data_IF_182800209367
#
_entry.id   IF_182800209367
#
_cell.length_a   1.000
_cell.length_b   1.000
_cell.length_c   1.000
_cell.angle_alpha   90.00
_cell.angle_beta   90.00
_cell.angle_gamma   90.00
#
_symmetry.space_group_name_H-M   'P 1'
#
loop_
_entity.id
_entity.type
_entity.pdbx_description
1 polymer ?
#
# COMPACT_ATOMS: atom_id res chain seq x y z
N UNK A 1 45.66 11.40 -23.16
CA UNK A 1 46.59 11.56 -22.07
C UNK A 1 45.23 13.03 -21.15
N UNK A 2 44.64 13.31 -21.50
CA UNK A 2 43.68 13.83 -20.46
C UNK A 2 42.49 13.01 -19.91
N UNK A 3 42.00 12.67 -20.83
CA UNK A 3 41.33 11.17 -20.68
C UNK A 3 41.45 9.96 -19.79
N UNK A 4 42.52 10.09 -19.70
CA UNK A 4 43.27 8.72 -19.31
C UNK A 4 43.92 9.42 -18.24
N UNK A 5 44.23 10.41 -17.75
CA UNK A 5 44.65 11.02 -16.43
C UNK A 5 43.23 11.15 -15.09
N UNK A 6 41.73 11.20 -15.77
CA UNK A 6 40.81 11.76 -15.56
C UNK A 6 40.20 10.02 -14.63
N UNK A 7 40.62 9.15 -15.80
CA UNK A 7 40.61 7.67 -15.02
C UNK A 7 40.89 7.04 -14.36
N UNK A 8 42.85 7.45 -14.40
CA UNK A 8 43.31 7.44 -13.15
C UNK A 8 42.59 7.67 -11.67
N UNK A 9 42.74 9.07 -11.92
CA UNK A 9 42.21 9.66 -10.21
C UNK A 9 40.55 8.98 -10.53
N UNK A 10 39.62 8.75 -10.87
CA UNK A 10 38.54 7.69 -10.27
C UNK A 10 38.52 6.89 -10.09
N UNK A 11 39.68 6.09 -10.88
CA UNK A 11 40.63 4.78 -10.08
C UNK A 11 41.20 4.57 -8.77
N UNK A 12 42.00 6.04 -8.67
CA UNK A 12 41.87 6.22 -7.06
C UNK A 12 41.37 6.60 -6.15
N UNK A 13 40.70 7.59 -6.58
CA UNK A 13 39.33 7.87 -5.69
C UNK A 13 38.41 6.54 -5.47
N UNK A 14 37.84 5.86 -5.98
CA UNK A 14 37.33 4.38 -5.75
C UNK A 14 38.26 3.49 -5.08
N UNK A 15 39.48 3.26 -5.15
CA UNK A 15 40.58 2.88 -4.50
C UNK A 15 40.61 3.36 -2.90
N UNK A 16 41.04 4.51 -2.85
CA UNK A 16 41.02 5.35 -1.62
C UNK A 16 39.88 5.32 -0.57
N UNK A 17 38.52 5.12 -1.58
CA UNK A 17 36.86 4.97 -0.76
C UNK A 17 37.15 3.20 -0.44
N UNK A 18 37.64 2.35 -1.00
CA UNK A 18 37.93 0.96 -1.11
C UNK A 18 38.45 0.84 0.46
N UNK A 19 39.77 1.43 0.72
CA UNK A 19 40.64 1.07 1.64
C UNK A 19 40.12 1.97 3.05
N UNK A 20 38.97 2.93 2.86
CA UNK A 20 38.24 3.32 3.98
C UNK A 20 37.17 2.40 4.41
N UNK A 21 36.85 2.21 3.52
CA UNK A 21 35.28 1.17 3.39
C UNK A 21 36.27 -0.62 4.45
N UNK A 22 37.43 -0.62 4.28
CA UNK A 22 38.20 -1.82 4.65
C UNK A 22 38.42 -1.33 6.11
N UNK A 23 39.57 -0.52 6.14
CA UNK A 23 39.68 -0.02 7.59
C UNK A 23 38.50 0.38 8.27
N UNK A 24 37.28 0.57 8.06
CA UNK A 24 36.27 0.66 9.23
C UNK A 24 35.44 -0.25 9.93
N UNK A 25 35.39 -1.63 9.33
CA UNK A 25 34.83 -2.65 9.45
C UNK A 25 33.59 -2.51 9.47
N UNK A 26 33.40 -1.58 8.83
CA UNK A 26 31.95 -0.79 8.93
C UNK A 26 30.84 -1.98 8.39
N UNK A 27 31.24 -2.76 7.50
CA UNK A 27 30.44 -3.90 6.56
C UNK A 27 30.50 -5.31 8.07
N UNK A 28 31.12 -5.25 8.90
CA UNK A 28 31.01 -6.20 9.91
C UNK A 28 29.58 -5.60 11.05
N UNK A 29 29.90 -4.27 11.84
CA UNK A 29 29.34 -3.84 12.35
C UNK A 29 27.53 -3.89 11.68
N UNK A 30 27.63 -3.02 10.43
CA UNK A 30 26.33 -2.97 9.18
C UNK A 30 25.68 -4.41 9.30
N UNK A 31 26.02 -5.36 9.21
CA UNK A 31 25.72 -6.91 9.32
C UNK A 31 25.18 -7.63 10.34
N UNK A 32 25.70 -7.17 11.62
CA UNK A 32 25.31 -7.06 13.05
C UNK A 32 23.97 -6.52 12.99
N UNK A 33 24.39 -5.14 12.67
CA UNK A 33 22.74 -4.56 12.92
C UNK A 33 21.72 -4.85 11.71
N UNK A 34 22.07 -5.33 10.93
CA UNK A 34 20.86 -5.83 10.04
C UNK A 34 20.48 -7.16 10.50
N UNK A 35 21.33 -7.98 11.36
CA UNK A 35 20.70 -9.28 12.12
C UNK A 35 19.95 -8.80 13.11
N UNK A 36 20.47 -7.84 14.20
CA UNK A 36 19.75 -7.17 15.40
C UNK A 36 18.32 -6.80 14.97
N UNK A 37 18.33 -5.78 14.00
CA UNK A 37 17.26 -5.05 13.36
C UNK A 37 15.85 -6.56 12.98
N UNK A 38 16.48 -7.47 12.37
CA UNK A 38 15.92 -8.66 11.61
C UNK A 38 15.43 -8.72 12.80
N UNK A 39 15.90 -9.37 13.93
CA UNK A 39 15.54 -10.37 14.65
C UNK A 39 14.11 -9.53 15.59
N UNK A 40 14.72 -8.05 15.25
CA UNK A 40 13.97 -7.40 16.87
C UNK A 40 12.57 -7.52 15.77
N UNK A 41 12.19 -7.29 14.11
CA UNK A 41 11.34 -6.79 13.42
C UNK A 41 10.38 -8.71 13.59
N UNK A 42 11.31 -9.73 13.48
CA UNK A 42 10.45 -11.09 13.58
C UNK A 42 10.01 -11.34 14.90
N UNK A 43 10.47 -11.04 16.15
CA UNK A 43 9.78 -11.04 17.54
C UNK A 43 8.70 -10.03 17.54
N UNK A 44 8.59 -8.95 16.90
CA UNK A 44 7.98 -7.94 16.77
C UNK A 44 6.37 -8.34 16.21
N UNK A 45 6.63 -9.14 15.01
CA UNK A 45 5.52 -9.84 14.14
C UNK A 45 5.34 -10.97 14.59
N UNK A 46 5.93 -11.70 15.09
CA UNK A 46 5.25 -12.86 16.03
C UNK A 46 4.45 -12.12 17.09
N UNK A 47 4.93 -11.24 17.79
CA UNK A 47 3.55 -11.07 19.06
C UNK A 47 2.88 -10.37 18.49
N UNK A 48 2.94 -9.86 17.07
CA UNK A 48 1.36 -8.87 16.55
C UNK A 48 0.34 -9.97 16.04
N UNK A 49 1.04 -11.46 14.98
CA UNK A 49 0.88 -12.58 14.65
C UNK A 49 -0.27 -13.29 15.72
N UNK A 50 0.15 -13.08 16.92
CA UNK A 50 -0.41 -14.06 17.73
C UNK A 50 -1.47 -13.13 18.31
N UNK A 51 -0.96 -11.54 18.57
CA UNK A 51 -2.28 -11.18 19.41
C UNK A 51 -3.65 -10.68 18.10
N UNK A 52 -3.17 -10.70 16.87
CA UNK A 52 -4.44 -10.58 15.59
C UNK A 52 -4.94 -12.25 15.62
N UNK A 53 -4.20 -13.26 15.77
CA UNK A 53 -4.73 -14.67 16.02
C UNK A 53 -5.45 -15.09 16.71
N UNK A 54 -5.51 -14.10 18.75
CA UNK A 54 -6.72 -14.09 19.38
C UNK A 54 -7.83 -13.29 18.72
N UNK A 55 -7.44 -12.05 18.10
CA UNK A 55 -8.70 -11.64 18.16
C UNK A 55 -9.31 -11.91 17.06
N UNK A 56 -8.81 -12.59 16.05
CA UNK A 56 -9.49 -13.08 15.33
C UNK A 56 -10.40 -14.51 15.66
N UNK A 57 -9.97 -15.13 16.11
CA UNK A 57 -11.03 -16.42 17.22
C UNK A 57 -11.82 -15.74 17.56
N UNK A 58 -11.46 -14.40 18.58
CA UNK A 58 -12.67 -13.91 19.29
C UNK A 58 -14.09 -13.18 18.20
N UNK A 59 -13.51 -13.17 17.19
CA UNK A 59 -14.46 -12.53 16.03
C UNK A 59 -15.22 -14.07 15.20
N UNK A 60 -14.96 -14.99 16.02
CA UNK A 60 -15.51 -16.63 14.99
C UNK A 60 -14.88 -17.12 14.09
N UNK A 61 -13.60 -16.75 14.24
CA UNK A 61 -12.31 -16.98 13.25
C UNK A 61 -12.00 -16.76 11.65
N UNK A 62 -11.22 -16.68 10.61
CA UNK A 62 -10.42 -16.41 9.78
C UNK A 62 -11.76 -15.82 9.11
N UNK A 63 -12.90 -16.52 8.81
CA UNK A 63 -13.42 -15.83 7.04
C UNK A 63 -14.38 -15.14 7.95
N UNK A 64 -14.79 -15.16 8.84
CA UNK A 64 -15.74 -13.88 9.66
C UNK A 64 -14.82 -12.72 9.52
N UNK A 65 -13.77 -12.62 9.93
CA UNK A 65 -12.86 -11.46 9.95
C UNK A 65 -12.70 -11.48 8.50
N UNK A 66 -12.39 -12.10 7.37
CA UNK A 66 -12.19 -11.91 6.15
C UNK A 66 -13.62 -11.01 5.62
N UNK A 67 -14.54 -11.50 5.48
CA UNK A 67 -16.20 -11.00 5.62
C UNK A 67 -16.05 -9.44 5.84
N UNK A 68 -16.06 -9.34 7.38
CA UNK A 68 -15.96 -8.05 8.21
C UNK A 68 -15.20 -7.04 7.28
N UNK A 69 -14.19 -7.53 6.67
CA UNK A 69 -12.77 -6.89 6.17
C UNK A 69 -13.20 -6.14 4.87
N UNK A 70 -13.80 -7.37 4.02
CA UNK A 70 -14.36 -7.39 2.65
C UNK A 70 -16.07 -6.11 3.06
N UNK A 71 -16.69 -6.15 3.77
CA UNK A 71 -17.47 -4.88 3.65
C UNK A 71 -17.29 -3.85 4.64
N UNK A 72 -16.36 -3.70 5.42
CA UNK A 72 -16.15 -2.37 5.86
C UNK A 72 -15.01 -1.80 4.44
N UNK A 73 -14.20 -2.16 3.62
CA UNK A 73 -13.82 -2.06 2.42
C UNK A 73 -14.58 -1.41 1.60
N UNK A 74 -15.87 -2.06 1.31
CA UNK A 74 -16.79 -1.51 0.82
C UNK A 74 -17.54 -0.34 1.54
N UNK A 75 -17.85 -0.30 2.76
CA UNK A 75 -18.22 0.73 3.31
C UNK A 75 -17.15 2.33 3.23
N UNK A 76 -16.61 1.93 3.04
CA UNK A 76 -14.97 3.13 3.68
C UNK A 76 -15.22 3.56 1.75
N UNK A 77 -15.82 2.69 0.82
CA UNK A 77 -15.29 2.87 -0.73
C UNK A 77 -17.13 3.97 -0.98
N UNK A 78 -18.13 3.19 -0.27
CA UNK A 78 -19.32 3.60 -0.43
C UNK A 78 -19.10 5.41 0.27
N UNK A 79 -18.74 5.27 0.88
CA UNK A 79 -18.67 6.83 1.78
C UNK A 79 -17.87 7.88 0.92
N UNK A 80 -16.89 7.37 0.10
CA UNK A 80 -15.77 8.24 -0.29
C UNK A 80 -16.11 8.45 -1.51
N UNK A 81 -17.57 7.57 -2.66
CA UNK A 81 -17.76 8.18 -3.76
C UNK A 81 -19.20 8.83 -2.95
N UNK A 82 -20.17 8.76 -2.30
CA UNK A 82 -21.37 9.30 -2.04
C UNK A 82 -20.88 10.49 -1.57
N UNK A 83 -20.38 10.76 -0.26
CA UNK A 83 -20.08 12.01 0.71
C UNK A 83 -19.04 12.86 0.19
N UNK A 84 -17.75 12.48 -0.21
CA UNK A 84 -16.66 13.25 -0.40
C UNK A 84 -17.07 13.87 -2.23
N UNK A 85 -16.86 12.86 -2.75
CA UNK A 85 -17.14 12.93 -4.79
C UNK A 85 -17.98 13.24 -5.14
N UNK A 86 -19.00 12.85 -5.28
CA UNK A 86 -20.58 13.13 -5.48
C UNK A 86 -21.00 15.09 -5.39
N UNK A 87 -21.07 15.09 -4.04
CA UNK A 87 -21.33 15.93 -3.33
C UNK A 87 -20.02 17.42 -3.92
N UNK A 88 -19.12 17.11 -3.68
CA UNK A 88 -18.57 18.10 -4.80
C UNK A 88 -18.70 18.68 -6.29
N UNK A 89 -18.92 17.70 -6.85
CA UNK A 89 -18.42 17.70 -7.99
C UNK A 89 -20.13 18.54 -8.33
N UNK A 90 -21.66 18.25 -7.59
CA UNK A 90 -22.44 18.97 -7.48
C UNK A 90 -22.69 20.39 -6.91
N UNK A 91 -21.80 20.33 -6.16
CA UNK A 91 -21.58 21.87 -5.53
C UNK A 91 -20.67 22.69 -6.71
N UNK A 92 -19.83 21.71 -7.01
CA UNK A 92 -19.18 22.65 -9.01
C UNK A 92 -19.94 22.96 -9.81
N UNK A 93 -21.18 21.99 -9.93
CA UNK A 93 -22.34 22.28 -11.31
C UNK A 93 -23.04 23.86 -11.03
N UNK A 94 -22.79 23.65 -9.57
CA UNK A 94 -24.24 25.23 -9.25
C UNK A 94 -23.37 26.00 -9.15
N UNK A 95 -21.89 26.00 -9.31
CA UNK A 95 -21.07 27.46 -9.11
C UNK A 95 -21.09 28.16 -10.21
N UNK A 96 -20.59 29.68 -10.47
CA UNK A 96 -20.67 30.47 -11.49
C UNK A 96 -19.32 30.06 -12.51
N UNK A 97 -18.15 29.71 -11.73
CA UNK A 97 -17.35 28.87 -12.69
C UNK A 97 -17.69 27.75 -13.43
N UNK A 98 -18.59 26.77 -13.17
CA UNK A 98 -19.59 26.14 -13.83
C UNK A 98 -19.99 26.72 -15.41
N UNK A 99 -20.69 27.43 -14.97
CA UNK A 99 -21.51 28.35 -15.92
C UNK A 99 -20.99 29.22 -17.63
N UNK A 100 -19.39 29.13 -17.17
CA UNK A 100 -18.77 29.88 -18.10
C UNK A 100 -17.71 28.82 -18.71
N UNK A 101 -17.73 27.67 -18.17
CA UNK A 101 -16.88 26.68 -19.14
C UNK A 101 -17.91 26.63 -20.54
N UNK A 102 -16.76 25.66 -21.32
CA UNK A 102 -17.40 25.68 -22.70
C UNK A 102 -18.34 24.27 -22.71
N UNK A 103 -19.17 24.07 -23.98
CA UNK A 103 -20.29 22.81 -23.77
C UNK A 103 -19.14 21.70 -23.82
N UNK A 104 -17.78 21.62 -24.26
CA UNK A 104 -17.02 20.16 -23.93
C UNK A 104 -16.68 20.12 -22.85
N UNK A 105 -16.31 20.78 -21.82
CA UNK A 105 -15.87 20.42 -20.22
C UNK A 105 -16.91 20.39 -19.98
N UNK A 106 -18.54 21.09 -19.46
CA UNK A 106 -19.62 20.46 -19.62
C UNK A 106 -19.70 19.31 -19.17
N UNK A 107 -19.94 18.78 -20.51
CA UNK A 107 -19.36 17.53 -21.37
C UNK A 107 -19.15 16.31 -20.02
N UNK A 108 -18.08 16.49 -20.34
CA UNK A 108 -16.68 16.04 -19.51
C UNK A 108 -17.12 15.96 -18.18
N UNK A 109 -17.36 16.77 -17.49
CA UNK A 109 -18.06 16.36 -16.00
C UNK A 109 -19.16 15.70 -15.88
N UNK A 110 -20.18 16.38 -16.13
CA UNK A 110 -21.32 15.43 -16.43
C UNK A 110 -21.14 13.95 -16.51
N UNK A 111 -20.08 13.99 -17.67
CA UNK A 111 -19.47 12.29 -17.60
C UNK A 111 -19.27 11.51 -16.44
N UNK A 112 -18.46 12.30 -15.82
CA UNK A 112 -17.43 11.98 -14.56
C UNK A 112 -18.32 12.02 -13.43
N UNK A 113 -19.50 12.77 -13.17
CA UNK A 113 -20.45 12.44 -12.57
C UNK A 113 -21.17 11.04 -12.78
N UNK A 114 -21.98 11.11 -13.91
CA UNK A 114 -22.23 9.32 -14.33
C UNK A 114 -21.68 8.43 -13.52
N UNK A 115 -20.41 8.53 -14.09
CA UNK A 115 -19.38 7.33 -13.96
C UNK A 115 -19.50 6.83 -12.35
N UNK A 116 -19.65 8.29 -11.81
CA UNK A 116 -19.27 8.16 -10.23
C UNK A 116 -20.65 7.51 -9.46
N UNK A 117 -21.91 8.10 -9.94
CA UNK A 117 -22.88 7.04 -9.95
C UNK A 117 -23.10 5.67 -9.77
N UNK A 118 -23.12 5.56 -10.84
CA UNK A 118 -22.99 4.14 -11.90
C UNK A 118 -22.04 3.63 -10.99
N UNK A 119 -21.13 3.52 -10.57
CA UNK A 119 -20.26 3.10 -9.93
C UNK A 119 -20.57 2.39 -8.29
N UNK A 120 -21.48 4.09 -7.47
CA UNK A 120 -22.37 3.85 -6.62
C UNK A 120 -23.35 3.02 -6.71
N UNK A 121 -23.89 3.11 -7.85
CA UNK A 121 -24.76 2.24 -7.49
C UNK A 121 -24.11 0.13 -8.22
N UNK A 122 -23.19 0.28 -7.99
CA UNK A 122 -22.69 -0.88 -8.82
C UNK A 122 -22.14 -1.15 -7.50
N UNK A 123 -21.76 -0.66 -6.26
CA UNK A 123 -20.97 -0.93 -4.96
C UNK A 123 -22.69 -1.49 -4.34
N UNK A 124 -23.78 -0.58 -4.58
CA UNK A 124 -25.22 -1.02 -3.78
C UNK A 124 -25.91 -2.05 -4.04
N UNK A 125 -25.47 -2.65 -5.53
CA UNK A 125 -26.17 -3.63 -6.03
C UNK A 125 -25.12 -5.14 -6.10
N UNK A 126 -24.12 -4.83 -4.70
CA UNK A 126 -23.25 -5.94 -4.70
C UNK A 126 -22.66 -6.21 -6.36
N UNK A 127 -22.16 -5.47 -7.27
CA UNK A 127 -21.52 -6.05 -8.09
C UNK A 127 -20.03 -5.61 -8.30
N UNK A 128 -19.59 -4.62 -7.48
CA UNK A 128 -18.63 -4.70 -7.38
C UNK A 128 -17.84 -5.55 -6.16
N UNK A 129 -17.16 -6.66 -7.17
CA UNK A 129 -15.83 -7.56 -6.26
C UNK A 129 -14.87 -6.92 -5.48
N UNK A 130 -14.65 -6.92 -4.80
CA UNK A 130 -13.38 -6.90 -4.05
C UNK A 130 -12.40 -7.64 -3.84
N UNK A 131 -12.51 -8.34 -4.90
CA UNK A 131 -11.96 -10.17 -5.01
C UNK A 131 -10.89 -9.78 -5.58
N UNK A 132 -9.88 -9.40 -5.18
CA UNK A 132 -8.20 -8.93 -5.77
C UNK A 132 -7.25 -10.55 -6.08
N UNK A 133 -8.24 -11.32 -6.63
CA UNK A 133 -7.38 -12.32 -7.36
C UNK A 133 -6.88 -13.37 -6.73
N UNK A 134 -7.84 -12.85 -5.46
CA UNK A 134 -6.31 -14.04 -4.00
C UNK A 134 -7.40 -14.82 -3.38
N UNK A 135 -8.46 -15.03 -3.75
CA UNK A 135 -9.51 -16.01 -3.22
C UNK A 135 -9.50 -17.10 -3.16
N UNK A 136 -9.06 -18.03 -4.43
CA UNK A 136 -8.93 -19.31 -4.58
C UNK A 136 -8.15 -19.63 -3.82
N UNK A 137 -7.57 -19.92 -3.02
CA UNK A 137 -6.31 -20.52 -1.79
C UNK A 137 -6.16 -19.74 -0.88
N UNK A 138 -6.95 -19.28 -0.13
CA UNK A 138 -6.83 -18.93 1.21
C UNK A 138 -6.81 -19.96 2.39
N UNK A 139 -5.59 -19.86 3.10
CA UNK A 139 -5.12 -21.06 4.00
C UNK A 139 -6.51 -20.76 4.87
N UNK A 140 -7.29 -21.68 5.74
CA UNK A 140 -8.08 -21.51 7.13
C UNK A 140 -7.37 -20.64 8.18
N UNK A 141 -5.55 -20.46 8.16
CA UNK A 141 -5.39 -19.67 9.30
C UNK A 141 -4.70 -18.16 8.54
N UNK A 142 -4.45 -16.91 9.50
CA UNK A 142 -4.03 -16.16 9.31
C UNK A 142 -2.55 -16.25 9.39
N UNK A 143 -1.99 -16.27 8.61
CA UNK A 143 -0.15 -16.31 8.49
C UNK A 143 0.48 -15.18 8.51
N UNK A 144 2.11 -15.32 8.65
CA UNK A 144 2.76 -14.41 8.48
C UNK A 144 2.77 -13.11 7.18
N UNK A 145 2.29 -14.04 6.23
CA UNK A 145 2.37 -13.38 4.98
C UNK A 145 1.05 -12.51 5.03
N UNK A 146 0.09 -12.55 5.24
CA UNK A 146 -1.13 -12.07 5.51
C UNK A 146 -0.93 -10.83 6.30
N UNK A 147 -0.56 -11.14 7.81
CA UNK A 147 0.00 -9.98 8.50
C UNK A 147 1.11 -9.08 7.62
N UNK A 148 2.23 -9.46 6.96
CA UNK A 148 3.08 -8.65 6.62
C UNK A 148 2.72 -7.44 5.29
N UNK A 149 1.37 -8.14 4.46
CA UNK A 149 0.44 -7.63 3.59
C UNK A 149 -0.73 -6.21 4.38
N UNK A 150 -0.94 -7.04 5.12
CA UNK A 150 -1.92 -5.80 5.88
C UNK A 150 -1.04 -4.70 6.39
N UNK A 151 -0.06 -5.05 6.82
CA UNK A 151 1.42 -3.83 7.80
C UNK A 151 1.75 -3.02 6.48
N UNK A 152 1.58 -3.27 5.24
CA UNK A 152 2.54 -2.67 3.86
C UNK A 152 4.17 -2.73 4.39
N UNK A 153 4.26 -4.18 5.00
CA UNK A 153 5.74 -4.79 5.16
C UNK A 153 6.09 -5.83 3.73
N UNK A 154 7.46 -5.67 3.51
CA UNK A 154 8.04 -6.55 2.55
C UNK A 154 8.91 -7.60 3.51
N UNK A 155 7.64 -8.78 2.89
CA UNK A 155 8.32 -9.92 4.04
C UNK A 155 9.78 -10.46 3.66
N UNK A 156 10.49 -10.13 3.14
CA UNK A 156 11.79 -10.52 2.68
C UNK A 156 12.89 -9.63 3.66
N UNK A 157 12.10 -8.82 3.72
CA UNK A 157 13.00 -7.91 4.99
C UNK A 157 12.95 -8.36 6.19
N UNK A 158 12.07 -9.40 6.86
CA UNK A 158 11.99 -10.23 7.51
C UNK A 158 11.94 -11.39 7.90
N UNK A 159 12.56 -11.85 6.83
CA UNK A 159 12.18 -13.52 6.69
C UNK A 159 13.55 -13.77 5.40
#
# INVERSE_FOLDING_TARGET
LDSEILKFEAKLATLKKGVIYLEEQNETKLQRLKVKWQEIARKASNYFLNEAKTKIERMGGIEVYREQKKKSKLRKMKFEFDQNLLYSIEDYIESDEYKDLGKYEKEEILQRKKEIEDMSNDIENGKVSLDDGEDENLANEFDMNELCKQLNVDYELIW
#
